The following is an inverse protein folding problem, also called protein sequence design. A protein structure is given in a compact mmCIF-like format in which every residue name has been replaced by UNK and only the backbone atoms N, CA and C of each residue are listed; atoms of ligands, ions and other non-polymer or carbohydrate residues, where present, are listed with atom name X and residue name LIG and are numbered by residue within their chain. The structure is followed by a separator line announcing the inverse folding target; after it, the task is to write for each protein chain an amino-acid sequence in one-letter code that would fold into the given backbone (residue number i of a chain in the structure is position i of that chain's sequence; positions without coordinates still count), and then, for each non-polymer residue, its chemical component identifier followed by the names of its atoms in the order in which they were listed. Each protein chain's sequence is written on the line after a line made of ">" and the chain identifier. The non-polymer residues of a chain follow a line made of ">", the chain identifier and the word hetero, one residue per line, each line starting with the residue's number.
data_IF_167783310032
#
_entry.id   IF_167783310032
#
_cell.length_a   1.000
_cell.length_b   1.000
_cell.length_c   1.000
_cell.angle_alpha   90.00
_cell.angle_beta   90.00
_cell.angle_gamma   90.00
#
_symmetry.space_group_name_H-M   'P 1'
#
loop_
_entity.id
_entity.type
_entity.pdbx_description
1 polymer ?
#
# COMPACT_ATOMS: atom_id res chain seq x y z
N UNK A 1 20.35 -1.74 -2.71
CA UNK A 1 19.98 -0.69 -3.25
C UNK A 1 18.38 -1.22 -3.57
N UNK A 2 16.75 -0.50 -2.63
CA UNK A 2 15.90 -0.75 -3.20
C UNK A 2 15.43 0.77 -3.96
N UNK A 3 15.10 0.58 -5.17
CA UNK A 3 14.48 1.62 -6.71
C UNK A 3 13.42 1.84 -6.23
N UNK A 4 13.35 2.51 -4.99
CA UNK A 4 12.16 3.60 -4.57
C UNK A 4 12.00 4.23 -6.09
N UNK A 5 10.71 4.11 -6.34
CA UNK A 5 10.18 5.23 -7.56
C UNK A 5 9.99 6.62 -7.32
N UNK A 6 10.90 7.49 -7.55
CA UNK A 6 10.51 8.94 -7.08
C UNK A 6 9.01 9.56 -7.67
N UNK A 7 8.67 10.34 -7.39
CA UNK A 7 7.39 10.96 -7.62
C UNK A 7 6.74 10.83 -8.89
N UNK A 8 7.64 11.42 -9.99
CA UNK A 8 7.93 11.62 -11.42
C UNK A 8 7.12 10.86 -12.05
N UNK A 9 8.51 9.46 -11.47
CA UNK A 9 7.86 8.20 -11.84
C UNK A 9 6.62 7.42 -11.70
N UNK A 10 6.47 7.92 -10.79
CA UNK A 10 4.77 7.58 -10.09
C UNK A 10 4.15 7.88 -11.32
N UNK A 11 3.61 9.36 -11.23
CA UNK A 11 3.08 10.22 -12.28
C UNK A 11 3.33 9.89 -13.71
N UNK A 12 4.73 9.47 -14.10
CA UNK A 12 4.91 8.98 -15.25
C UNK A 12 3.67 7.44 -15.72
N UNK A 13 4.13 7.07 -14.52
CA UNK A 13 3.66 5.43 -14.45
C UNK A 13 1.48 5.68 -14.82
N UNK A 14 1.08 6.80 -14.24
CA UNK A 14 -0.11 7.06 -14.46
C UNK A 14 -0.36 7.38 -15.30
N UNK A 15 0.49 8.48 -16.21
CA UNK A 15 0.10 8.77 -17.53
C UNK A 15 0.27 7.28 -18.45
N UNK A 16 1.18 6.55 -18.28
CA UNK A 16 1.17 5.44 -19.24
C UNK A 16 0.04 4.97 -18.95
N UNK A 17 -0.66 4.12 -18.02
CA UNK A 17 -1.78 3.14 -18.10
C UNK A 17 -3.22 4.19 -18.35
N UNK A 18 -3.21 5.28 -18.96
CA UNK A 18 -4.25 5.95 -19.07
C UNK A 18 -5.63 5.77 -18.17
N UNK A 19 -6.56 6.09 -18.66
CA UNK A 19 -7.63 6.65 -18.10
C UNK A 19 -8.31 4.87 -17.58
N UNK A 20 -8.67 4.08 -18.48
CA UNK A 20 -8.85 2.68 -18.68
C UNK A 20 -7.90 2.13 -17.50
N UNK A 21 -6.65 1.52 -17.16
CA UNK A 21 -5.28 1.59 -16.59
C UNK A 21 -5.44 2.37 -15.06
N UNK A 22 -6.11 3.62 -14.98
CA UNK A 22 -6.34 4.13 -13.62
C UNK A 22 -7.46 3.56 -13.30
N UNK A 23 -8.53 3.06 -14.16
CA UNK A 23 -10.02 2.62 -13.30
C UNK A 23 -9.41 1.38 -12.88
N UNK A 24 -8.91 0.22 -13.78
CA UNK A 24 -8.87 -1.00 -12.98
C UNK A 24 -7.64 -0.91 -12.20
N UNK A 25 -6.59 -0.27 -11.50
CA UNK A 25 -6.39 0.43 -10.70
C UNK A 25 -6.90 0.91 -9.23
N UNK A 26 -7.65 1.60 -9.60
CA UNK A 26 -8.78 1.74 -8.19
C UNK A 26 -9.08 0.36 -8.18
N UNK A 27 -9.87 -0.10 -8.75
CA UNK A 27 -10.20 -1.49 -8.10
C UNK A 27 -10.01 -2.34 -7.76
N UNK A 28 -8.52 -2.38 -8.03
CA UNK A 28 -7.57 -3.47 -7.38
C UNK A 28 -7.37 -3.13 -6.23
N UNK A 29 -7.08 -1.83 -6.26
CA UNK A 29 -6.53 -1.13 -4.76
C UNK A 29 -7.71 -1.34 -3.81
N UNK A 30 -8.88 -0.94 -4.32
CA UNK A 30 -10.21 -1.34 -2.88
C UNK A 30 -9.64 -3.24 -2.28
N UNK A 31 -9.23 -3.88 -3.34
CA UNK A 31 -9.49 -5.39 -2.59
C UNK A 31 -7.83 -5.64 -1.59
N UNK A 32 -6.89 -4.82 -2.36
CA UNK A 32 -5.70 -4.53 -1.79
C UNK A 32 -5.66 -3.95 0.24
N UNK A 33 -7.38 -3.48 0.22
CA UNK A 33 -7.24 -2.71 1.67
C UNK A 33 -7.56 -4.14 2.59
N UNK A 34 -7.60 -5.32 2.24
CA UNK A 34 -8.27 -6.30 3.12
C UNK A 34 -6.67 -7.50 3.08
N UNK A 35 -6.19 -7.49 2.09
CA UNK A 35 -5.00 -8.56 2.75
C UNK A 35 -4.14 -8.25 3.45
N UNK A 36 -3.42 -6.87 3.81
CA UNK A 36 -2.86 -6.41 4.87
C UNK A 36 -3.76 -7.06 6.01
N UNK A 37 -4.29 -7.00 6.22
CA UNK A 37 -4.97 -7.52 8.07
C UNK A 37 -5.37 -8.83 7.66
N UNK A 38 -5.18 -9.92 6.57
CA UNK A 38 -5.17 -11.12 6.57
C UNK A 38 -3.61 -11.95 6.63
N UNK A 39 -2.92 -11.09 5.94
CA UNK A 39 -1.01 -10.90 6.37
C UNK A 39 -1.02 -11.21 7.61
N UNK A 40 -1.63 -9.56 8.48
CA UNK A 40 -1.53 -9.14 9.76
C UNK A 40 -2.10 -10.85 10.48
N UNK A 41 -2.71 -11.26 10.65
CA UNK A 41 -3.74 -12.65 11.03
C UNK A 41 -3.11 -13.43 10.99
N UNK A 42 -2.31 -14.07 9.69
CA UNK A 42 -1.66 -14.82 9.49
C UNK A 42 -0.43 -15.67 10.01
N UNK A 43 -0.09 -14.24 10.12
CA UNK A 43 1.52 -14.03 10.73
C UNK A 43 1.50 -13.68 12.51
N UNK A 44 0.36 -13.46 13.22
CA UNK A 44 0.21 -13.27 14.40
C UNK A 44 -0.98 -14.28 14.95
N UNK A 45 -1.35 -15.14 14.35
CA UNK A 45 -2.35 -15.74 14.90
C UNK A 45 -1.71 -17.39 15.94
N UNK A 46 -0.59 -17.68 14.96
CA UNK A 46 0.04 -18.56 15.15
C UNK A 46 1.08 -18.35 16.70
N UNK A 47 1.09 -17.24 16.80
CA UNK A 47 2.16 -16.79 18.36
C UNK A 47 1.23 -16.34 19.30
N UNK A 48 -0.16 -16.39 19.06
CA UNK A 48 -1.57 -16.31 20.02
C UNK A 48 -1.60 -18.15 19.94
N UNK A 49 -1.55 -18.70 19.39
CA UNK A 49 -1.83 -20.18 19.50
C UNK A 49 -1.46 -20.90 20.34
N UNK A 50 0.40 -20.44 20.28
CA UNK A 50 0.96 -21.21 21.14
C UNK A 50 1.36 -20.28 22.15
N UNK A 51 1.15 -19.58 22.29
CA UNK A 51 0.86 -19.00 24.08
C UNK A 51 2.21 -17.84 23.74
N UNK A 52 2.34 -17.47 22.65
CA UNK A 52 3.64 -16.78 22.80
C UNK A 52 3.64 -15.28 23.13
N UNK A 53 4.86 -14.50 23.67
CA UNK A 53 4.24 -12.68 24.22
C UNK A 53 3.97 -12.00 22.83
N UNK A 54 3.20 -11.07 23.35
CA UNK A 54 2.61 -10.19 22.28
C UNK A 54 3.49 -9.53 20.78
N UNK A 55 4.74 -9.49 21.89
CA UNK A 55 5.89 -8.55 21.35
C UNK A 55 5.91 -9.53 19.33
N UNK A 56 5.64 -10.82 19.37
CA UNK A 56 5.43 -11.27 17.88
C UNK A 56 4.66 -10.70 16.51
N UNK A 57 3.55 -10.36 17.44
CA UNK A 57 2.98 -9.48 16.53
C UNK A 57 2.73 -7.98 16.56
N UNK A 58 3.89 -7.37 16.89
CA UNK A 58 4.74 -5.79 16.64
C UNK A 58 4.77 -5.86 15.17
N UNK A 59 5.85 -6.47 14.94
CA UNK A 59 6.14 -6.55 13.53
C UNK A 59 5.06 -6.77 12.24
N UNK A 60 4.41 -8.07 12.49
CA UNK A 60 3.41 -8.22 11.81
C UNK A 60 2.19 -6.92 11.67
N UNK A 61 1.73 -6.46 12.56
CA UNK A 61 1.17 -5.14 12.69
C UNK A 61 1.63 -3.72 12.46
N UNK A 62 3.16 -3.41 12.26
CA UNK A 62 3.58 -2.29 11.57
C UNK A 62 3.59 -2.37 10.57
N UNK A 63 4.13 -4.10 9.93
CA UNK A 63 3.99 -4.29 8.26
C UNK A 63 2.15 -3.26 7.69
N UNK A 64 1.38 -4.55 8.22
CA UNK A 64 0.04 -4.06 8.03
C UNK A 64 -0.37 -2.28 7.68
N UNK A 65 0.24 -1.55 9.15
CA UNK A 65 0.11 -0.13 9.26
C UNK A 65 0.38 0.25 7.73
N UNK A 66 2.29 -0.22 7.64
CA UNK A 66 2.50 0.72 6.19
C UNK A 66 1.75 0.28 4.77
N UNK A 67 1.55 -0.88 4.91
CA UNK A 67 0.54 -1.24 3.81
C UNK A 67 -0.78 -0.43 3.52
N UNK A 68 -1.26 -0.16 4.91
CA UNK A 68 -2.20 0.64 4.65
C UNK A 68 -2.13 2.08 4.59
N UNK A 69 -0.68 2.72 4.75
CA UNK A 69 -0.62 4.03 4.45
C UNK A 69 -0.46 4.14 2.79
N UNK A 70 0.18 3.15 1.84
CA UNK A 70 0.42 3.10 0.79
C UNK A 70 -0.25 2.52 0.08
N UNK A 71 -1.11 2.16 0.16
CA UNK A 71 -2.83 1.64 -0.23
C UNK A 71 -3.79 2.96 -0.14
N UNK A 72 -3.71 3.63 0.79
CA UNK A 72 -4.60 5.07 0.82
C UNK A 72 -3.87 5.72 -0.04
N UNK A 73 -2.41 6.48 0.38
CA UNK A 73 -1.62 7.12 -0.79
C UNK A 73 -2.10 6.42 -2.37
N UNK A 74 -2.08 5.87 -2.63
CA UNK A 74 -2.04 5.93 -4.23
C UNK A 74 -3.77 5.93 -4.91
N UNK A 75 -4.74 5.21 -3.04
CA UNK A 75 -6.32 5.88 -3.81
C UNK A 75 -6.40 7.24 -3.85
N UNK A 76 -5.72 8.06 -3.22
CA UNK A 76 -5.67 9.39 -2.69
C UNK A 76 -5.01 10.17 -4.06
N UNK A 77 -3.71 9.79 -5.03
CA UNK A 77 -3.09 10.30 -5.57
C UNK A 77 -4.24 10.00 -6.99
N UNK A 78 -4.62 8.85 -7.40
CA UNK A 78 -5.58 8.15 -8.15
C UNK A 78 -6.83 9.37 -8.51
N UNK A 79 -7.02 9.21 -7.19
CA UNK A 79 -8.47 10.49 -6.94
C UNK A 79 -7.79 12.03 -7.40
N UNK A 80 -7.05 12.43 -7.36
CA UNK A 80 -6.76 13.80 -7.54
C UNK A 80 -6.24 14.08 -9.37
N UNK A 81 -5.30 12.67 -9.11
CA UNK A 81 -4.78 12.73 -10.91
C UNK A 81 -5.90 13.81 -12.07
N UNK A 82 -5.56 14.38 -12.87
CA UNK A 82 -3.71 15.01 -13.01
C UNK A 82 -3.19 16.06 -12.02
N UNK A 83 -3.63 16.43 -11.00
CA UNK A 83 -3.51 17.28 -10.17
C UNK A 83 -2.61 16.28 -8.97
N UNK A 84 -1.19 16.86 -8.91
CA UNK A 84 0.12 16.54 -8.24
C UNK A 84 -0.17 16.68 -7.11
N UNK A 85 0.56 15.39 -5.84
CA UNK A 85 0.82 16.16 -4.87
C UNK A 85 1.96 14.93 -4.25
N UNK A 86 3.26 15.29 -4.53
CA UNK A 86 4.48 14.59 -4.71
C UNK A 86 4.82 13.90 -3.40
N UNK A 87 4.40 14.87 -2.22
CA UNK A 87 4.64 13.85 -0.94
C UNK A 87 3.97 12.70 -0.26
N UNK A 88 2.53 12.95 -1.46
CA UNK A 88 1.86 11.93 -1.25
C UNK A 88 1.89 10.44 -1.97
N UNK A 89 2.49 11.16 -3.48
CA UNK A 89 3.14 10.34 -4.13
C UNK A 89 4.40 9.42 -3.49
N UNK A 90 5.17 9.95 -2.77
CA UNK A 90 6.41 9.33 -2.55
C UNK A 90 5.77 8.04 -1.53
N UNK A 91 4.97 8.35 -0.75
CA UNK A 91 4.40 7.34 0.10
C UNK A 91 3.51 6.13 -0.77
N UNK A 92 3.13 6.42 -1.74
CA UNK A 92 2.40 5.66 -3.04
C UNK A 92 3.73 4.67 -3.39
N UNK A 93 4.40 5.26 -3.44
CA UNK A 93 5.52 4.92 -4.21
C UNK A 93 6.48 3.88 -3.52
N UNK A 94 6.09 3.91 -2.26
CA UNK A 94 6.88 2.73 -1.15
C UNK A 94 6.74 1.20 -1.12
N UNK A 95 5.78 0.75 -2.29
CA UNK A 95 5.89 -0.66 -2.23
C UNK A 95 7.00 -1.43 -2.65
#
# INVERSE_FOLDING_TARGET
>A
MMNYYTPDEGYQALTVLGDEGRNAYRLATHTDVVLPFLVFLSLSLPAVIFGKKCRYAISPFIYMISDYIENIAEIYVLGIYPKRNDSIMTLACYA
#
